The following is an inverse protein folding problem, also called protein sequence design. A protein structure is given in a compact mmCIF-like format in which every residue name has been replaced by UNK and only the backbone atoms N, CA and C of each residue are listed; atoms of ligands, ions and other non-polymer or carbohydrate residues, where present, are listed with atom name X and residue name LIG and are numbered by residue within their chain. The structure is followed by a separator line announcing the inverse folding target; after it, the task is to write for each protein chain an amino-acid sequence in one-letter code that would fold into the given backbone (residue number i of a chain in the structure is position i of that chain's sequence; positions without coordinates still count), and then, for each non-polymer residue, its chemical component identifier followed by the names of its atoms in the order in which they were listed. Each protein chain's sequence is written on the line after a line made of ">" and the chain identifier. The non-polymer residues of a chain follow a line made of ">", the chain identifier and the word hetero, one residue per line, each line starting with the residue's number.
data_IF_506117780428
#
_entry.id   IF_506117780428
#
_cell.length_a   1.000
_cell.length_b   1.000
_cell.length_c   1.000
_cell.angle_alpha   90.00
_cell.angle_beta   90.00
_cell.angle_gamma   90.00
#
_symmetry.space_group_name_H-M   'P 1'
#
loop_
_entity.id
_entity.type
_entity.pdbx_description
1 polymer ?
#
# COMPACT_ATOMS: atom_id res chain seq x y z
N UNK A 1 -11.97 -52.20 39.44
CA UNK A 1 -12.07 -51.50 38.19
C UNK A 1 -13.00 -50.13 38.36
N UNK A 2 -12.41 -49.34 39.70
CA UNK A 2 -13.24 -48.19 40.58
C UNK A 2 -12.83 -46.92 40.42
N UNK A 3 -11.28 -47.10 40.17
CA UNK A 3 -10.23 -45.58 40.08
C UNK A 3 -10.35 -44.65 38.72
N UNK A 4 -11.16 -45.02 37.99
CA UNK A 4 -11.33 -43.90 36.75
C UNK A 4 -12.52 -43.33 36.87
N UNK A 5 -12.89 -43.55 37.71
CA UNK A 5 -14.81 -42.44 38.24
C UNK A 5 -14.45 -41.30 38.96
N UNK A 6 -13.36 -41.31 40.03
CA UNK A 6 -13.10 -40.45 40.95
C UNK A 6 -11.43 -39.45 40.28
N UNK A 7 -10.90 -39.79 39.36
CA UNK A 7 -9.68 -38.88 38.31
C UNK A 7 -10.75 -38.32 37.68
N UNK A 8 -11.80 -38.96 37.25
CA UNK A 8 -12.70 -37.47 35.99
C UNK A 8 -13.41 -36.69 36.73
N UNK A 9 -14.32 -37.08 38.06
CA UNK A 9 -14.52 -35.86 39.17
C UNK A 9 -13.94 -34.83 39.31
N UNK A 10 -12.39 -35.20 39.75
CA UNK A 10 -11.47 -34.31 39.79
C UNK A 10 -11.08 -33.37 38.71
N UNK A 11 -10.86 -33.94 37.80
CA UNK A 11 -10.79 -33.13 36.28
C UNK A 11 -11.37 -31.95 36.11
N UNK A 12 -12.84 -32.67 36.48
CA UNK A 12 -13.88 -31.41 36.04
C UNK A 12 -13.96 -30.92 36.62
N UNK A 13 -13.81 -30.86 38.04
CA UNK A 13 -13.63 -29.41 39.25
C UNK A 13 -12.40 -28.83 39.14
N UNK A 14 -11.53 -29.10 38.65
CA UNK A 14 -10.41 -28.55 38.47
C UNK A 14 -10.32 -27.19 36.95
N UNK A 15 -11.18 -28.04 36.06
CA UNK A 15 -11.27 -26.82 34.85
C UNK A 15 -12.75 -25.98 35.03
N UNK A 16 -13.60 -26.49 36.17
CA UNK A 16 -14.80 -25.32 36.23
C UNK A 16 -13.91 -24.35 37.37
N UNK A 17 -12.74 -24.44 38.34
CA UNK A 17 -12.24 -23.87 39.03
C UNK A 17 -11.32 -22.68 37.86
N UNK A 18 -10.57 -23.66 37.20
CA UNK A 18 -9.88 -22.17 36.29
C UNK A 18 -10.77 -21.85 35.50
N UNK A 19 -11.69 -22.06 35.07
CA UNK A 19 -12.98 -20.69 34.42
C UNK A 19 -13.61 -19.92 35.45
N UNK A 20 -13.62 -20.26 36.81
CA UNK A 20 -14.05 -19.54 37.66
C UNK A 20 -13.18 -18.87 38.38
N UNK A 21 -12.09 -19.09 38.83
CA UNK A 21 -11.17 -18.62 39.67
C UNK A 21 -10.10 -17.78 39.25
N UNK A 22 -10.14 -16.51 38.73
CA UNK A 22 -9.33 -15.78 37.72
C UNK A 22 -8.54 -15.39 39.28
N UNK A 23 -8.82 -15.22 40.22
CA UNK A 23 -8.01 -14.20 41.30
C UNK A 23 -7.14 -15.59 42.01
N UNK A 24 -6.95 -16.87 41.53
CA UNK A 24 -5.35 -17.66 42.16
C UNK A 24 -5.13 -17.86 41.10
N UNK A 25 -3.49 -17.58 41.61
CA UNK A 25 -2.23 -17.46 41.01
C UNK A 25 -2.09 -18.54 40.03
N UNK A 26 -2.33 -19.96 40.45
CA UNK A 26 -2.08 -20.96 39.40
C UNK A 26 -3.29 -20.83 38.34
N UNK A 27 -4.46 -20.35 38.12
CA UNK A 27 -5.03 -20.41 37.25
C UNK A 27 -5.18 -18.98 36.43
N UNK A 28 -4.41 -18.09 36.62
CA UNK A 28 -4.19 -16.74 35.89
C UNK A 28 -4.05 -17.79 34.28
N UNK A 29 -4.47 -16.73 32.95
CA UNK A 29 -4.13 -17.20 32.22
C UNK A 29 -2.73 -16.73 31.82
N UNK A 30 -1.28 -17.02 31.53
CA UNK A 30 -0.44 -16.85 31.47
C UNK A 30 -0.47 -16.35 29.89
N UNK A 31 -0.29 -14.77 29.73
CA UNK A 31 0.04 -14.21 28.78
C UNK A 31 1.33 -14.86 28.05
N UNK A 32 0.77 -15.76 26.95
CA UNK A 32 1.36 -15.78 25.61
C UNK A 32 2.57 -14.59 25.27
N UNK A 33 3.88 -14.94 25.87
CA UNK A 33 4.73 -14.16 25.43
C UNK A 33 4.84 -14.02 23.75
N UNK A 34 4.34 -13.17 23.76
CA UNK A 34 4.31 -13.21 21.60
C UNK A 34 5.27 -12.00 21.66
N UNK A 35 6.83 -12.98 21.52
CA UNK A 35 7.54 -11.68 20.92
C UNK A 35 7.49 -11.68 19.81
N UNK A 36 7.15 -9.96 19.41
CA UNK A 36 6.57 -9.87 18.17
C UNK A 36 8.06 -9.77 17.39
N UNK A 37 7.04 -10.02 15.52
CA UNK A 37 8.36 -10.43 15.00
C UNK A 37 9.20 -9.61 15.03
N UNK A 38 10.70 -9.91 14.75
CA UNK A 38 11.60 -9.16 14.19
C UNK A 38 11.16 -8.05 12.79
N UNK A 39 11.65 -6.91 13.54
CA UNK A 39 10.97 -5.91 12.50
C UNK A 39 11.47 -6.34 10.65
N UNK A 40 11.02 -5.70 9.48
CA UNK A 40 11.73 -6.53 8.30
C UNK A 40 12.81 -5.28 8.25
N UNK A 41 13.49 -6.51 7.32
CA UNK A 41 15.16 -6.47 7.05
C UNK A 41 14.80 -5.03 5.78
N UNK A 42 13.68 -4.92 5.26
CA UNK A 42 13.86 -3.65 4.40
C UNK A 42 12.60 -3.01 4.72
N UNK A 43 12.43 -1.53 4.36
CA UNK A 43 11.43 -0.69 4.65
C UNK A 43 9.78 -0.77 3.54
N UNK A 44 9.18 -1.01 4.08
CA UNK A 44 8.00 -1.69 3.29
C UNK A 44 7.37 -0.43 2.58
N UNK A 45 7.00 -0.16 1.43
CA UNK A 45 6.46 0.47 0.22
C UNK A 45 5.07 1.08 1.36
N UNK A 46 4.91 3.07 1.33
CA UNK A 46 3.93 3.49 1.99
C UNK A 46 2.39 2.74 1.47
N UNK A 47 2.31 2.36 0.37
CA UNK A 47 0.92 2.13 -0.63
C UNK A 47 0.78 0.80 -0.66
N UNK A 48 1.61 -0.32 -1.23
CA UNK A 48 1.98 -1.38 -1.34
C UNK A 48 2.22 -2.28 -0.04
N UNK A 49 3.27 -1.72 0.90
CA UNK A 49 3.75 -2.63 1.91
C UNK A 49 4.91 -3.38 1.21
N UNK A 50 5.10 -3.69 -0.28
CA UNK A 50 6.39 -4.48 -0.82
C UNK A 50 7.54 -3.46 -0.29
N UNK A 51 8.62 -4.45 -0.61
CA UNK A 51 10.31 -3.76 0.60
C UNK A 51 11.12 -2.84 -1.15
N UNK A 52 11.35 -1.87 -0.42
CA UNK A 52 11.76 -1.15 -1.05
C UNK A 52 13.11 -1.14 -1.29
N UNK A 53 13.94 -0.95 -2.49
CA UNK A 53 15.10 -0.95 -2.98
C UNK A 53 16.11 0.58 -3.35
N UNK A 54 16.78 0.88 -2.90
CA UNK A 54 17.66 2.41 -3.69
C UNK A 54 17.42 1.87 -5.33
N UNK A 55 17.33 0.62 -6.10
CA UNK A 55 17.62 0.46 -7.31
C UNK A 55 15.99 0.83 -7.97
N UNK A 56 14.53 0.46 -7.08
CA UNK A 56 13.42 1.10 -7.34
C UNK A 56 13.18 2.45 -7.09
N UNK A 57 14.32 3.28 -6.28
CA UNK A 57 14.02 4.73 -6.56
C UNK A 57 14.48 5.45 -7.46
N UNK A 58 13.74 6.36 -8.37
CA UNK A 58 14.29 6.95 -9.30
C UNK A 58 13.85 8.58 -8.82
N UNK A 59 14.77 9.49 -9.26
CA UNK A 59 14.51 10.98 -9.17
C UNK A 59 13.96 11.64 -10.40
N UNK A 60 12.51 12.56 -9.44
CA UNK A 60 11.70 13.31 -10.84
C UNK A 60 11.91 14.36 -10.20
N UNK A 61 12.06 14.80 -11.38
CA UNK A 61 11.98 16.61 -12.00
C UNK A 61 10.71 17.13 -11.95
N UNK A 62 9.81 18.17 -10.90
CA UNK A 62 8.73 18.34 -11.17
C UNK A 62 8.61 19.97 -11.31
N UNK A 63 8.15 20.14 -12.26
CA UNK A 63 8.07 21.72 -13.03
C UNK A 63 6.75 22.10 -12.23
N UNK A 64 6.88 23.38 -11.62
CA UNK A 64 5.87 23.56 -10.94
C UNK A 64 5.55 25.06 -11.72
N UNK A 65 3.79 25.51 -12.00
CA UNK A 65 3.22 26.68 -12.41
C UNK A 65 2.23 27.33 -11.51
N UNK A 66 2.21 28.25 -11.35
CA UNK A 66 1.86 28.65 -10.01
C UNK A 66 1.23 27.93 -8.97
N UNK A 67 2.46 27.29 -8.60
CA UNK A 67 2.61 26.09 -7.41
C UNK A 67 1.61 25.19 -7.36
N UNK A 68 1.25 25.03 -8.11
CA UNK A 68 1.01 23.19 -9.11
C UNK A 68 1.96 22.93 -9.97
N UNK A 69 2.19 21.61 -9.44
CA UNK A 69 2.69 20.43 -10.40
C UNK A 69 2.47 20.71 -12.09
N UNK A 70 3.10 21.08 -13.29
CA UNK A 70 2.74 21.22 -14.11
C UNK A 70 3.17 19.74 -15.03
N UNK A 71 3.12 19.57 -16.49
CA UNK A 71 3.08 18.53 -17.18
C UNK A 71 4.31 19.02 -17.95
N UNK A 72 5.52 18.47 -17.81
CA UNK A 72 7.08 19.03 -18.99
C UNK A 72 6.73 19.58 -20.21
N UNK A 73 5.93 18.51 -21.08
CA UNK A 73 5.66 19.06 -22.49
C UNK A 73 4.72 20.00 -22.52
N UNK A 74 3.19 19.56 -22.10
CA UNK A 74 1.90 20.69 -22.10
C UNK A 74 1.89 21.70 -21.44
N UNK A 75 2.89 21.79 -20.66
CA UNK A 75 2.78 22.88 -19.19
C UNK A 75 1.55 23.19 -18.19
N UNK A 76 0.55 21.91 -19.12
CA UNK A 76 -0.99 21.95 -18.29
C UNK A 76 -0.60 21.91 -17.13
N UNK A 77 -1.55 22.05 -15.79
CA UNK A 77 -1.56 22.01 -14.65
C UNK A 77 -1.96 20.61 -14.23
N UNK A 78 -1.65 19.56 -13.01
CA UNK A 78 -1.65 18.20 -13.27
C UNK A 78 -2.85 18.58 -11.56
N UNK A 79 -3.97 18.32 -12.12
CA UNK A 79 -4.88 18.13 -11.00
C UNK A 79 -5.53 16.98 -10.44
N UNK A 80 -6.29 16.45 -11.37
CA UNK A 80 -7.00 14.94 -11.39
C UNK A 80 -6.82 14.15 -12.54
N UNK A 81 -5.86 14.25 -13.33
CA UNK A 81 -5.53 13.11 -14.72
C UNK A 81 -4.47 12.76 -14.22
N UNK A 82 -4.47 11.43 -15.26
CA UNK A 82 -3.91 10.04 -14.98
C UNK A 82 -2.13 10.88 -15.31
N UNK A 83 -1.13 9.94 -14.56
CA UNK A 83 0.57 11.03 -14.86
C UNK A 83 1.19 9.57 -14.72
N UNK A 84 2.09 9.74 -16.11
CA UNK A 84 3.29 9.07 -16.74
C UNK A 84 4.79 9.42 -15.72
N UNK A 85 5.09 9.13 -15.46
CA UNK A 85 6.90 9.35 -15.54
C UNK A 85 7.57 8.92 -16.41
N UNK A 86 8.39 9.81 -17.02
CA UNK A 86 9.12 8.82 -18.35
C UNK A 86 10.57 9.19 -17.49
N UNK A 87 11.56 7.68 -17.84
CA UNK A 87 12.54 7.61 -16.82
C UNK A 87 13.56 7.04 -18.00
N UNK A 88 13.52 7.71 -19.01
CA UNK A 88 14.56 7.86 -20.12
C UNK A 88 15.91 7.14 -19.82
N UNK A 89 16.42 7.05 -18.83
CA UNK A 89 17.94 6.98 -18.11
C UNK A 89 17.93 6.61 -16.82
N UNK A 90 18.57 5.54 -16.29
CA UNK A 90 18.24 5.17 -14.62
C UNK A 90 18.85 6.52 -14.16
N UNK A 91 20.14 7.11 -14.27
CA UNK A 91 20.19 7.57 -13.52
C UNK A 91 20.37 9.29 -13.73
N UNK A 92 19.41 9.38 -14.96
CA UNK A 92 18.97 10.77 -14.84
C UNK A 92 17.61 10.83 -14.31
N UNK A 93 17.09 12.44 -14.39
CA UNK A 93 15.56 12.59 -13.68
C UNK A 93 14.78 12.61 -14.19
N UNK A 94 13.80 11.34 -14.15
CA UNK A 94 12.30 11.23 -15.08
C UNK A 94 11.93 12.80 -14.91
N UNK A 95 11.14 12.81 -16.13
CA UNK A 95 10.22 14.09 -16.13
C UNK A 95 8.27 13.52 -16.19
N UNK A 96 7.86 14.56 -15.56
CA UNK A 96 6.34 13.93 -15.48
C UNK A 96 5.60 14.60 -16.79
N UNK A 97 4.82 14.06 -16.97
CA UNK A 97 3.91 13.80 -18.58
C UNK A 97 2.51 13.20 -17.94
N UNK A 98 1.59 14.03 -18.71
CA UNK A 98 0.12 13.66 -19.07
C UNK A 98 0.02 12.18 -19.87
N UNK A 99 -0.66 11.10 -19.04
CA UNK A 99 -1.16 9.71 -19.82
C UNK A 99 -1.52 10.18 -21.13
N UNK A 100 -2.84 10.83 -21.18
CA UNK A 100 -4.16 10.78 -21.94
C UNK A 100 -3.56 11.46 -23.07
N UNK A 101 -2.57 13.16 -22.69
CA UNK A 101 -2.25 14.04 -24.07
C UNK A 101 -0.86 13.44 -24.80
N UNK A 102 0.12 13.27 -23.85
CA UNK A 102 1.06 13.38 -24.08
C UNK A 102 1.30 11.84 -24.46
N UNK A 103 1.77 10.95 -23.56
CA UNK A 103 2.18 9.22 -23.56
C UNK A 103 1.14 8.83 -24.39
N UNK A 104 -0.22 8.73 -24.53
CA UNK A 104 -0.43 8.27 -26.20
C UNK A 104 -0.42 8.66 -26.99
N UNK A 105 -0.49 10.22 -27.63
CA UNK A 105 -0.08 10.69 -28.90
C UNK A 105 1.17 10.76 -28.94
N UNK A 106 1.95 11.03 -28.41
CA UNK A 106 3.69 11.10 -28.50
C UNK A 106 4.67 9.70 -28.68
N UNK A 107 4.29 9.55 -26.97
CA UNK A 107 5.21 8.37 -26.33
C UNK A 107 5.04 6.63 -27.09
N UNK A 108 3.69 6.58 -27.44
CA UNK A 108 3.10 5.47 -27.77
C UNK A 108 3.56 5.34 -29.13
N UNK A 109 3.14 6.02 -30.15
CA UNK A 109 3.53 5.44 -31.25
C UNK A 109 5.18 5.40 -32.00
N UNK A 110 5.81 6.48 -31.52
CA UNK A 110 7.07 6.65 -31.44
C UNK A 110 8.22 6.07 -30.19
N UNK A 111 7.70 5.21 -28.98
CA UNK A 111 8.50 4.93 -28.60
C UNK A 111 9.89 6.01 -27.49
N UNK A 112 9.37 6.73 -27.87
CA UNK A 112 10.83 8.03 -27.61
C UNK A 112 10.61 9.16 -26.61
N UNK A 113 10.74 9.14 -25.81
CA UNK A 113 10.93 11.07 -24.75
C UNK A 113 11.01 12.09 -25.63
N UNK A 114 9.60 12.66 -25.50
CA UNK A 114 9.98 14.09 -26.00
C UNK A 114 10.47 15.20 -25.45
N UNK A 115 10.93 14.94 -24.09
CA UNK A 115 12.35 15.98 -23.46
C UNK A 115 13.43 15.63 -23.89
N UNK A 116 14.12 14.43 -23.69
CA UNK A 116 15.30 14.23 -23.92
C UNK A 116 15.88 13.01 -25.75
N UNK A 117 14.69 12.88 -26.40
CA UNK A 117 15.30 12.26 -27.49
C UNK A 117 15.94 10.89 -27.25
N UNK A 118 15.18 9.92 -26.49
CA UNK A 118 15.62 8.81 -25.94
C UNK A 118 15.32 7.54 -26.22
N UNK A 119 15.74 6.45 -26.54
CA UNK A 119 14.30 5.41 -26.96
C UNK A 119 13.89 4.91 -25.37
N UNK A 120 12.23 4.99 -25.17
CA UNK A 120 12.10 3.97 -23.59
C UNK A 120 11.82 2.66 -23.92
N UNK A 121 12.08 2.11 -22.96
CA UNK A 121 11.47 0.39 -22.89
C UNK A 121 10.48 0.81 -21.73
N UNK A 122 9.61 -0.42 -21.94
CA UNK A 122 8.40 -0.56 -20.70
C UNK A 122 9.02 -0.53 -19.65
N UNK A 123 9.75 -0.93 -18.86
CA UNK A 123 11.12 -0.61 -17.45
C UNK A 123 10.77 1.07 -16.81
N UNK A 124 10.82 2.02 -18.46
CA UNK A 124 11.43 3.09 -18.34
C UNK A 124 10.03 3.66 -18.06
N UNK A 125 8.75 3.50 -18.12
CA UNK A 125 7.48 4.12 -17.91
C UNK A 125 6.97 3.29 -16.93
N UNK A 126 6.84 4.28 -16.06
CA UNK A 126 6.45 4.54 -14.19
C UNK A 126 4.77 5.07 -14.79
N UNK A 127 3.83 4.46 -14.40
CA UNK A 127 2.43 4.72 -13.95
C UNK A 127 2.48 5.33 -12.66
N UNK A 128 2.43 6.67 -12.50
CA UNK A 128 2.14 7.10 -11.27
C UNK A 128 0.68 6.96 -10.82
N UNK A 129 0.71 6.56 -9.26
CA UNK A 129 -0.21 6.22 -8.91
C UNK A 129 -1.10 8.06 -8.17
N UNK A 130 -2.45 8.35 -8.80
CA UNK A 130 -3.60 9.69 -8.60
C UNK A 130 -3.90 9.52 -6.79
N UNK A 131 -2.99 10.57 -6.61
CA UNK A 131 -3.66 10.78 -4.96
C UNK A 131 -5.60 11.10 -5.07
N UNK A 132 -5.69 10.08 -3.93
CA UNK A 132 -7.50 9.99 -4.02
C UNK A 132 -7.98 11.77 -3.76
N UNK A 133 -8.41 12.41 -4.38
CA UNK A 133 -9.21 13.26 -3.59
C UNK A 133 -10.50 13.38 -2.87
N UNK A 134 -11.01 14.16 -2.12
CA UNK A 134 -11.85 13.93 -1.04
C UNK A 134 -13.48 14.15 -2.22
N UNK A 135 -13.24 14.51 -3.24
CA UNK A 135 -14.14 14.35 -4.27
C UNK A 135 -14.77 13.03 -5.16
N UNK A 136 -16.15 12.86 -4.78
CA UNK A 136 -16.45 10.97 -5.16
C UNK A 136 -16.67 10.85 -6.36
N UNK A 137 -16.69 11.73 -7.36
CA UNK A 137 -16.99 11.93 -8.72
C UNK A 137 -15.42 11.52 -9.46
N UNK A 138 -13.80 11.41 -8.30
CA UNK A 138 -13.04 10.97 -9.00
C UNK A 138 -11.94 9.83 -8.74
N UNK A 139 -12.95 8.65 -8.17
CA UNK A 139 -12.75 7.27 -7.55
C UNK A 139 -13.51 6.30 -8.27
N UNK A 140 -13.31 5.23 -7.74
CA UNK A 140 -13.77 4.17 -8.02
C UNK A 140 -14.66 4.16 -6.61
N UNK A 141 -15.77 4.58 -5.65
CA UNK A 141 -16.06 4.83 -4.29
C UNK A 141 -17.36 3.68 -4.31
N UNK A 142 -17.62 2.91 -3.87
CA UNK A 142 -18.84 1.51 -3.72
C UNK A 142 -19.23 2.31 -2.62
N UNK A 143 -20.34 2.42 -2.28
CA UNK A 143 -21.07 2.36 -1.19
C UNK A 143 -22.02 1.22 -0.89
N UNK A 144 -21.50 1.06 0.25
CA UNK A 144 -21.67 -0.15 0.53
C UNK A 144 -23.03 -0.06 1.75
N UNK A 145 -24.34 -0.23 1.32
CA UNK A 145 -25.12 0.54 2.42
C UNK A 145 -25.76 -0.79 3.58
N UNK A 146 -24.68 -0.64 4.92
CA UNK A 146 -25.18 -1.31 5.91
C UNK A 146 -26.62 -0.83 6.81
N UNK A 147 -27.29 -2.10 6.83
CA UNK A 147 -28.50 -2.00 7.55
C UNK A 147 -27.97 -2.56 9.02
N UNK A 148 -28.15 -2.18 10.23
CA UNK A 148 -27.76 -2.95 11.51
C UNK A 148 -28.86 -3.60 11.72
N UNK A 149 -28.80 -4.55 11.80
CA UNK A 149 -29.67 -5.80 12.38
C UNK A 149 -29.60 -6.36 13.52
N UNK A 150 -30.21 -5.64 14.97
CA UNK A 150 -30.20 -6.09 16.09
C UNK A 150 -30.28 -6.72 16.29
N UNK A 151 -29.49 -8.20 16.57
CA UNK A 151 -29.37 -9.88 16.72
C UNK A 151 -28.68 -9.93 18.40
#
# INVERSE_FOLDING_TARGET
>A
KATTSTKKKRAREENALKGSSYWLAEFQPEADEEIPPPPPDRPPSPFTGNPLRRKDLQPLVLERKDGKVACAVSQKTIVTQSVVALCAIKDAPGHVVLEKEVYNKLVEPSMVCPITGKKLKSKHILKLQAGKSGFASSGSVEAKIYRPTIT
#
